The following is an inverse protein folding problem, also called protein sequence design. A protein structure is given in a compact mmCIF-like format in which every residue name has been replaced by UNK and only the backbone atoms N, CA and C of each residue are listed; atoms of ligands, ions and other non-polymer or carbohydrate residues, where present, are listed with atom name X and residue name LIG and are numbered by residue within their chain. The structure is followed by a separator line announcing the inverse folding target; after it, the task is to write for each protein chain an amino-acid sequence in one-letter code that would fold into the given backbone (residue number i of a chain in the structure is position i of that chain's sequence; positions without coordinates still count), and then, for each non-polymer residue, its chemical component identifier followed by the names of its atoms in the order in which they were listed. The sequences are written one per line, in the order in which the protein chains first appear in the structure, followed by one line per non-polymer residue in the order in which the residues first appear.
data_IF_525510147081
#
_entry.id   IF_525510147081
#
_cell.length_a   1.000
_cell.length_b   1.000
_cell.length_c   1.000
_cell.angle_alpha   90.00
_cell.angle_beta   90.00
_cell.angle_gamma   90.00
#
_symmetry.space_group_name_H-M   'P 1'
#
loop_
_entity.id
_entity.type
_entity.pdbx_description
1 polymer ?
#
# COMPACT_ATOMS: atom_id res chain seq x y z
N UNK A 1 -2.40 33.74 -18.86
CA UNK A 1 -2.64 32.38 -19.32
C UNK A 1 -3.81 31.91 -19.31
N UNK A 2 -3.78 30.76 -20.71
CA UNK A 2 -5.09 30.51 -21.07
C UNK A 2 -5.98 29.73 -19.85
N UNK A 3 -7.01 29.51 -19.71
CA UNK A 3 -7.97 28.85 -18.76
C UNK A 3 -8.02 27.44 -18.68
N UNK A 4 -7.59 26.78 -20.35
CA UNK A 4 -7.17 25.36 -20.44
C UNK A 4 -5.49 25.38 -19.85
N UNK A 5 -5.00 25.97 -19.54
CA UNK A 5 -3.56 25.54 -18.98
C UNK A 5 -3.59 25.74 -17.60
N UNK A 6 -4.51 26.35 -17.12
CA UNK A 6 -4.90 26.29 -15.46
C UNK A 6 -5.13 25.01 -15.30
N UNK A 7 -6.25 25.12 -15.85
CA UNK A 7 -6.60 23.13 -16.33
C UNK A 7 -6.11 22.24 -16.23
N UNK A 8 -5.18 22.02 -17.13
CA UNK A 8 -4.53 20.93 -17.57
C UNK A 8 -3.35 21.08 -16.29
N UNK A 9 -2.96 22.15 -16.03
CA UNK A 9 -1.97 22.64 -14.54
C UNK A 9 -2.36 21.67 -13.29
N UNK A 10 -3.54 22.25 -13.15
CA UNK A 10 -4.29 21.94 -11.85
C UNK A 10 -4.70 20.14 -11.37
N UNK A 11 -4.74 19.50 -13.04
CA UNK A 11 -5.32 18.19 -13.07
C UNK A 11 -3.77 17.33 -12.91
N UNK A 12 -2.59 17.89 -13.83
CA UNK A 12 -1.37 17.01 -13.38
C UNK A 12 -1.06 17.67 -12.05
N UNK A 13 -1.22 18.07 -11.27
CA UNK A 13 -0.95 18.39 -9.90
C UNK A 13 -1.74 17.54 -8.71
N UNK A 14 -2.62 17.23 -9.44
CA UNK A 14 -3.90 16.54 -8.58
C UNK A 14 -3.10 15.16 -9.03
N UNK A 15 -2.85 14.76 -9.91
CA UNK A 15 -2.55 13.26 -10.02
C UNK A 15 -0.87 13.02 -10.03
N UNK A 16 -0.04 14.03 -9.88
CA UNK A 16 1.11 13.91 -9.31
C UNK A 16 1.15 13.62 -7.70
N UNK A 17 0.41 14.94 -7.08
CA UNK A 17 -0.24 14.57 -5.57
C UNK A 17 -0.33 12.96 -5.16
N UNK A 18 -1.26 12.46 -5.62
CA UNK A 18 -1.83 11.12 -5.80
C UNK A 18 -0.81 9.95 -5.71
N UNK A 19 0.18 9.91 -7.16
CA UNK A 19 0.98 9.38 -7.36
C UNK A 19 2.22 9.52 -6.21
N UNK A 20 2.25 10.56 -5.35
CA UNK A 20 3.17 10.65 -4.21
C UNK A 20 2.60 9.83 -2.82
N UNK A 21 0.91 10.10 -2.96
CA UNK A 21 1.12 9.25 -1.74
C UNK A 21 0.84 7.81 -1.84
N UNK A 22 0.81 7.43 -3.30
CA UNK A 22 0.82 5.85 -3.48
C UNK A 22 2.46 5.53 -3.13
N UNK A 23 3.69 6.61 -3.57
CA UNK A 23 4.94 5.67 -3.45
C UNK A 23 5.03 5.78 -1.92
N UNK A 24 4.45 6.90 -0.95
CA UNK A 24 4.62 7.09 0.40
C UNK A 24 3.89 5.63 0.47
N UNK A 25 2.88 5.45 0.34
CA UNK A 25 2.32 3.97 0.87
C UNK A 25 3.22 2.98 0.78
N UNK A 26 3.88 2.92 -0.51
CA UNK A 26 4.77 1.71 -1.15
C UNK A 26 5.72 1.69 -0.24
N UNK A 27 6.11 2.35 0.17
CA UNK A 27 7.24 2.63 0.75
C UNK A 27 7.11 2.33 2.71
N UNK A 28 6.21 2.57 2.90
CA UNK A 28 5.72 2.72 4.10
C UNK A 28 5.40 1.09 4.44
N UNK A 29 4.86 0.69 3.42
CA UNK A 29 4.18 -0.93 3.40
C UNK A 29 5.74 -1.52 3.26
N UNK A 30 6.94 -1.78 2.55
CA UNK A 30 7.80 -2.11 2.01
C UNK A 30 8.74 -2.10 3.63
N UNK A 31 8.58 -0.53 4.21
CA UNK A 31 9.68 -0.64 5.52
C UNK A 31 8.98 -1.35 6.73
N UNK A 32 7.57 -1.60 6.65
CA UNK A 32 6.77 -2.67 8.17
C UNK A 32 7.46 -3.93 7.51
N UNK A 33 7.79 -4.47 6.48
CA UNK A 33 7.66 -6.00 6.26
C UNK A 33 9.52 -6.89 6.60
N UNK A 34 9.82 -5.84 7.19
CA UNK A 34 11.19 -6.21 7.76
C UNK A 34 11.09 -7.70 8.48
N UNK A 35 10.25 -7.75 9.17
CA UNK A 35 9.64 -9.35 9.59
C UNK A 35 8.01 -9.94 9.11
N UNK A 36 7.82 -10.94 9.23
CA UNK A 36 7.00 -11.26 8.36
C UNK A 36 5.72 -11.16 9.49
N UNK A 37 4.49 -10.08 8.20
CA UNK A 37 2.87 -9.84 9.13
C UNK A 37 2.34 -10.45 8.45
N UNK A 38 0.99 -10.59 9.06
CA UNK A 38 -0.11 -10.23 8.55
C UNK A 38 -0.77 -9.30 7.72
N UNK A 39 -1.64 -9.23 6.88
CA UNK A 39 -2.54 -8.20 6.45
C UNK A 39 -2.95 -7.20 7.62
N UNK A 40 -3.41 -7.90 8.34
CA UNK A 40 -4.42 -7.27 9.61
C UNK A 40 -3.56 -6.36 10.17
N UNK A 41 -2.69 -7.45 10.54
CA UNK A 41 -1.10 -6.38 11.24
C UNK A 41 -0.47 -5.19 10.84
N UNK A 42 -0.46 -5.18 9.10
CA UNK A 42 0.28 -4.36 8.20
C UNK A 42 -0.90 -2.83 8.39
N UNK A 43 -2.33 -3.02 8.63
CA UNK A 43 -3.23 -1.81 8.30
C UNK A 43 -3.12 -1.68 9.85
N UNK A 44 -3.02 -2.38 10.87
CA UNK A 44 -2.75 -1.67 13.01
C UNK A 44 -1.86 -0.76 12.92
N UNK A 45 -0.17 -1.51 11.92
CA UNK A 45 0.74 -0.82 12.21
C UNK A 45 0.82 0.62 11.69
N UNK A 46 0.80 0.78 10.55
CA UNK A 46 0.41 1.49 9.83
C UNK A 46 -0.41 2.58 10.15
N UNK A 47 -1.42 2.27 10.70
CA UNK A 47 -2.34 3.25 11.55
C UNK A 47 -1.60 3.86 12.83
N UNK A 48 -1.02 3.14 13.31
CA UNK A 48 -0.37 3.79 14.64
C UNK A 48 0.82 4.82 13.99
N UNK A 49 1.20 4.60 13.28
CA UNK A 49 2.26 5.93 12.83
C UNK A 49 1.37 6.72 11.75
N UNK A 50 -0.02 7.34 12.09
CA UNK A 50 -0.73 7.79 10.85
C UNK A 50 -0.63 7.77 9.75
N UNK A 51 -0.19 6.40 9.36
CA UNK A 51 -0.75 6.16 7.91
C UNK A 51 -2.01 5.10 7.82
N UNK A 52 -3.20 6.32 7.35
CA UNK A 52 -4.82 5.16 7.02
C UNK A 52 -4.64 4.48 5.95
N UNK A 53 -4.41 3.02 5.86
CA UNK A 53 -4.40 2.20 4.88
C UNK A 53 -5.70 1.75 4.83
N UNK A 54 -6.59 1.70 4.01
CA UNK A 54 -7.91 0.95 4.14
C UNK A 54 -8.00 -0.67 3.47
N UNK A 55 -8.36 -1.70 3.89
CA UNK A 55 -7.65 -2.80 3.56
C UNK A 55 -8.65 -3.15 2.04
N UNK A 56 -9.12 -2.14 1.29
CA UNK A 56 -9.32 -1.88 -0.05
C UNK A 56 -8.53 -1.60 -0.89
N UNK A 57 -7.32 -0.76 0.11
CA UNK A 57 -6.51 -0.13 -1.07
C UNK A 57 -5.26 -1.05 -0.50
N UNK A 58 -5.48 -1.28 0.31
CA UNK A 58 -4.14 -2.14 0.97
C UNK A 58 -3.89 -3.30 0.29
N UNK A 59 -4.69 -4.65 0.19
CA UNK A 59 -5.11 -5.60 0.00
C UNK A 59 -4.41 -5.56 -1.67
N UNK A 60 -5.61 -5.01 -2.73
CA UNK A 60 -5.27 -4.60 -3.82
C UNK A 60 -3.02 -4.22 -4.57
N UNK A 61 -2.50 -3.55 -3.13
CA UNK A 61 -1.39 -3.01 -3.56
C UNK A 61 -0.17 -4.08 -3.18
N UNK A 62 -0.42 -5.12 -2.28
CA UNK A 62 0.06 -6.05 -1.67
C UNK A 62 0.29 -7.20 -3.25
N UNK A 63 -0.94 -7.21 -3.44
CA UNK A 63 -1.02 -8.54 -4.43
C UNK A 63 -0.20 -7.84 -5.54
N UNK A 64 -0.59 -6.63 -6.01
CA UNK A 64 0.70 -5.94 -6.94
C UNK A 64 2.27 -6.33 -6.83
N UNK A 65 2.57 -5.41 -5.29
CA UNK A 65 3.82 -5.63 -5.26
C UNK A 65 4.53 -6.82 -5.00
N UNK A 66 3.65 -8.18 -4.39
CA UNK A 66 4.14 -9.15 -4.91
C UNK A 66 4.15 -10.27 -5.93
N UNK A 67 3.27 -9.58 -7.03
CA UNK A 67 3.56 -9.63 -8.86
C UNK A 67 4.41 -8.97 -9.21
N UNK A 68 5.38 -8.04 -8.79
CA UNK A 68 6.30 -7.01 -9.13
C UNK A 68 7.73 -8.09 -8.48
N UNK A 69 7.34 -9.17 -7.43
CA UNK A 69 8.62 -9.48 -6.90
C UNK A 69 9.31 -8.45 -5.35
N UNK A 70 8.23 -8.05 -5.27
CA UNK A 70 8.67 -6.87 -4.55
C UNK A 70 8.61 -7.57 -3.24
N UNK A 71 7.49 -8.15 -2.71
CA UNK A 71 7.38 -8.46 -1.34
C UNK A 71 7.15 -10.32 -2.07
N UNK A 72 6.99 -10.74 -0.80
CA UNK A 72 6.88 -12.50 -0.98
C UNK A 72 5.32 -12.34 0.07
N UNK A 73 4.41 -13.41 -0.69
CA UNK A 73 3.27 -14.60 0.52
C UNK A 73 3.71 -15.55 0.67
N UNK A 74 3.22 -16.00 2.16
CA UNK A 74 3.31 -17.22 2.48
C UNK A 74 2.07 -17.25 3.66
N UNK A 75 1.17 -18.78 3.21
CA UNK A 75 0.33 -19.46 3.95
C UNK A 75 0.45 -19.83 5.37
N UNK A 76 -0.21 -19.30 6.62
CA UNK A 76 -0.06 -20.39 7.53
C UNK A 76 -0.99 -21.07 8.10
N UNK A 77 -0.80 -22.67 7.74
CA UNK A 77 -2.07 -23.33 7.87
C UNK A 77 -1.86 -24.53 9.29
N UNK A 78 -1.37 -23.87 10.02
CA UNK A 78 -1.45 -24.62 11.75
C UNK A 78 -2.30 -24.07 12.37
N UNK A 79 -3.00 -23.10 12.00
CA UNK A 79 -4.56 -22.90 12.90
C UNK A 79 -5.49 -23.25 12.11
N UNK A 80 -7.04 -23.34 13.08
CA UNK A 80 -8.04 -23.47 12.38
C UNK A 80 -8.51 -23.07 11.30
N UNK A 81 -8.06 -21.68 11.04
CA UNK A 81 -8.29 -21.08 9.67
C UNK A 81 -6.64 -20.61 8.81
N UNK A 82 -6.98 -20.84 7.56
CA UNK A 82 -5.64 -20.25 6.89
C UNK A 82 -5.80 -18.88 6.65
N UNK A 83 -4.15 -18.83 7.30
CA UNK A 83 -3.70 -16.93 7.06
C UNK A 83 -2.78 -16.84 6.65
N UNK A 84 -2.88 -15.62 5.69
CA UNK A 84 -1.68 -15.06 4.94
C UNK A 84 -0.96 -14.47 5.34
N UNK A 85 0.42 -14.46 4.84
CA UNK A 85 0.62 -13.41 5.69
C UNK A 85 2.19 -13.15 4.74
N UNK A 86 2.97 -11.76 4.78
CA UNK A 86 3.87 -11.01 3.76
C UNK A 86 4.69 -10.96 4.73
N UNK A 87 5.99 -10.94 3.59
CA UNK A 87 7.26 -10.21 4.01
C UNK A 87 7.88 -9.81 3.17
#
# INVERSE_FOLDING_TARGET
MKESDQDAFQKNFANLSLELRRGTLVLSVLSQLRKPQYGYSLVEELGAKGIQAEPGTLYPLLRRLEAQQLLDSMWETSGSKPRKYYV
#
